data_IF_736162746275
#
_entry.id   IF_736162746275
#
_cell.length_a   1.000
_cell.length_b   1.000
_cell.length_c   1.000
_cell.angle_alpha   90.00
_cell.angle_beta   90.00
_cell.angle_gamma   90.00
#
_symmetry.space_group_name_H-M   'P 1'
#
loop_
_entity.id
_entity.type
_entity.pdbx_description
1 polymer ?
#
# COMPACT_ATOMS: atom_id res chain seq x y z
N UNK A 1 5.74 11.64 -27.72
CA UNK A 1 4.76 12.05 -26.52
C UNK A 1 4.98 10.98 -25.37
N UNK A 2 5.35 11.93 -24.32
CA UNK A 2 5.61 10.87 -22.81
C UNK A 2 4.10 10.50 -22.17
N UNK A 3 3.65 9.72 -22.69
CA UNK A 3 2.48 8.85 -22.12
C UNK A 3 1.89 8.96 -20.73
N UNK A 4 3.45 8.76 -19.62
CA UNK A 4 3.32 9.37 -18.31
C UNK A 4 2.68 10.21 -17.81
N UNK A 5 3.05 11.88 -18.49
CA UNK A 5 3.10 12.79 -18.14
C UNK A 5 1.56 13.06 -17.96
N UNK A 6 0.48 12.70 -19.61
CA UNK A 6 -0.79 12.57 -19.49
C UNK A 6 -1.81 12.27 -18.33
N UNK A 7 -0.98 10.75 -18.09
CA UNK A 7 -1.80 9.87 -17.16
C UNK A 7 -1.83 10.24 -16.01
N UNK A 8 -0.52 10.97 -15.40
CA UNK A 8 0.21 11.13 -14.18
C UNK A 8 -1.36 12.79 -14.00
N UNK A 9 -1.07 13.79 -14.71
CA UNK A 9 -2.13 15.00 -14.80
C UNK A 9 -3.37 14.49 -14.51
N UNK A 10 -3.82 13.28 -15.50
CA UNK A 10 -5.18 12.70 -15.57
C UNK A 10 -5.80 12.09 -13.73
N UNK A 11 -5.05 11.39 -13.80
CA UNK A 11 -4.83 10.86 -12.19
C UNK A 11 -5.20 11.97 -11.09
N UNK A 12 -4.31 12.67 -10.83
CA UNK A 12 -4.32 13.98 -10.09
C UNK A 12 -5.55 15.05 -10.21
N UNK A 13 -6.41 15.42 -11.69
CA UNK A 13 -7.20 15.70 -11.77
C UNK A 13 -8.30 14.66 -11.68
N UNK A 14 -8.68 13.92 -11.39
CA UNK A 14 -9.60 12.82 -11.24
C UNK A 14 -10.01 12.80 -9.69
N UNK A 15 -8.58 12.65 -8.89
CA UNK A 15 -9.01 12.36 -7.70
C UNK A 15 -8.98 13.99 -7.23
N UNK A 16 -8.61 14.96 -7.76
CA UNK A 16 -9.24 16.42 -6.86
C UNK A 16 -10.72 16.46 -7.09
N UNK A 17 -10.97 15.98 -8.33
CA UNK A 17 -12.52 15.60 -8.81
C UNK A 17 -13.24 15.29 -7.65
N UNK A 18 -12.99 13.68 -7.18
CA UNK A 18 -13.31 13.01 -6.21
C UNK A 18 -13.07 13.74 -5.01
N UNK A 19 -12.09 14.40 -4.42
CA UNK A 19 -11.93 15.51 -3.47
C UNK A 19 -12.98 16.28 -3.23
N UNK A 20 -13.65 17.17 -4.39
CA UNK A 20 -14.10 18.13 -4.61
C UNK A 20 -15.68 17.65 -4.13
N UNK A 21 -15.79 16.15 -4.69
CA UNK A 21 -17.22 15.71 -4.93
C UNK A 21 -17.33 14.90 -2.97
N UNK A 22 -16.86 15.28 -2.15
CA UNK A 22 -16.52 14.81 -1.35
C UNK A 22 -16.24 13.15 -0.67
N UNK A 23 -15.48 12.61 -1.31
CA UNK A 23 -14.94 11.27 -1.65
C UNK A 23 -13.80 11.53 -0.36
N UNK A 24 -14.07 10.22 0.91
CA UNK A 24 -12.97 9.99 1.95
C UNK A 24 -11.76 9.56 1.58
N UNK A 25 -11.81 8.70 0.69
CA UNK A 25 -10.75 7.97 0.05
C UNK A 25 -10.65 7.91 -1.25
N UNK A 26 -9.39 7.79 -1.93
CA UNK A 26 -9.01 7.30 -3.12
C UNK A 26 -7.65 6.39 -3.32
N UNK A 27 -7.97 5.41 -3.36
CA UNK A 27 -6.77 4.06 -3.22
C UNK A 27 -6.30 3.45 -5.08
N UNK A 28 -4.58 3.60 -4.76
CA UNK A 28 -4.29 3.27 -6.02
C UNK A 28 -3.77 1.56 -5.78
N UNK A 29 -4.35 0.62 -6.98
CA UNK A 29 -3.65 -0.35 -6.81
C UNK A 29 -2.30 -0.52 -7.27
N UNK A 30 -1.69 -1.72 -6.84
CA UNK A 30 -0.24 -1.88 -7.50
C UNK A 30 -0.30 -3.02 -8.32
N UNK A 31 0.23 -2.71 -9.29
CA UNK A 31 0.59 -3.61 -10.95
C UNK A 31 1.73 -3.22 -11.31
N UNK A 32 2.46 -4.85 -11.53
CA UNK A 32 3.90 -4.89 -11.77
C UNK A 32 3.80 -5.48 -13.85
N UNK A 33 4.52 -4.88 -14.14
CA UNK A 33 4.83 -5.20 -15.99
C UNK A 33 3.14 -5.28 -16.25
N UNK A 34 2.61 -4.54 -15.78
CA UNK A 34 0.97 -4.41 -17.14
C UNK A 34 0.97 -2.93 -17.99
N UNK A 35 1.17 -3.16 -18.99
CA UNK A 35 1.04 -2.19 -20.09
C UNK A 35 -0.40 -1.59 -19.65
N UNK A 36 -0.33 -0.18 -19.63
CA UNK A 36 -1.76 1.18 -19.85
C UNK A 36 -1.60 0.78 -18.52
N UNK A 37 -1.06 0.22 -17.96
CA UNK A 37 -1.44 0.99 -15.90
C UNK A 37 -0.07 1.49 -15.33
N UNK A 38 -0.24 2.72 -14.72
CA UNK A 38 1.16 3.13 -14.69
C UNK A 38 1.56 3.12 -12.79
N UNK A 39 1.04 2.31 -12.23
CA UNK A 39 0.70 2.38 -10.58
C UNK A 39 1.86 1.26 -10.15
N UNK A 40 2.97 0.66 -10.60
CA UNK A 40 3.74 -0.39 -10.37
C UNK A 40 4.67 0.65 -8.92
N UNK A 41 5.27 1.69 -8.63
CA UNK A 41 5.13 2.84 -7.83
C UNK A 41 4.83 3.03 -7.25
N UNK A 42 3.66 2.33 -6.56
CA UNK A 42 2.68 2.53 -5.78
C UNK A 42 2.58 4.12 -5.04
N UNK A 43 3.73 3.75 -3.70
CA UNK A 43 3.82 4.54 -2.83
C UNK A 43 3.96 5.98 -3.68
N UNK A 44 5.25 5.85 -4.78
CA UNK A 44 5.49 7.68 -5.46
C UNK A 44 4.32 7.95 -5.38
N UNK A 45 3.20 7.10 -6.08
CA UNK A 45 2.27 7.73 -6.84
C UNK A 45 1.22 8.38 -5.65
N UNK A 46 1.04 7.78 -3.91
CA UNK A 46 0.58 7.92 -3.33
C UNK A 46 1.04 9.23 -2.75
N UNK A 47 2.40 9.47 -2.58
CA UNK A 47 3.05 10.72 -2.55
C UNK A 47 2.36 11.80 -2.77
N UNK A 48 2.65 11.63 -4.63
CA UNK A 48 1.98 12.80 -5.30
C UNK A 48 0.94 12.80 -5.75
N UNK A 49 -0.11 12.39 -5.06
CA UNK A 49 -1.42 12.84 -5.36
C UNK A 49 -1.75 13.14 -4.02
N UNK A 50 -1.32 12.77 -2.62
CA UNK A 50 -1.14 13.62 -1.27
C UNK A 50 -0.81 14.96 -1.50
N UNK A 51 0.35 14.87 -2.04
CA UNK A 51 0.62 16.75 -2.18
C UNK A 51 -0.25 17.38 -3.03
N UNK A 52 -0.69 16.56 -3.67
CA UNK A 52 -1.50 17.75 -4.84
C UNK A 52 -3.23 17.42 -4.83
N UNK A 53 -3.41 17.30 -3.44
CA UNK A 53 -5.07 17.22 -2.89
C UNK A 53 -5.11 17.59 -1.28
N UNK A 54 -5.94 17.99 -0.81
CA UNK A 54 -5.84 18.55 0.47
C UNK A 54 -5.89 17.62 1.90
N UNK A 55 -7.79 17.31 1.70
CA UNK A 55 -9.18 16.59 2.65
C UNK A 55 -9.09 14.91 2.49
N UNK A 56 -9.16 14.57 1.02
CA UNK A 56 -9.26 13.15 0.70
C UNK A 56 -7.85 12.08 1.18
N UNK A 57 -8.36 11.21 1.79
CA UNK A 57 -7.36 10.43 2.07
C UNK A 57 -6.91 9.56 0.67
N UNK A 58 -5.57 9.50 0.68
CA UNK A 58 -4.87 8.34 -0.45
C UNK A 58 -4.30 7.22 0.34
N UNK A 59 -4.14 6.30 -0.44
CA UNK A 59 -3.93 5.01 0.10
C UNK A 59 -3.52 4.01 -1.20
N UNK A 60 -3.07 2.50 -0.74
CA UNK A 60 -3.11 1.61 -1.56
C UNK A 60 -4.21 0.61 -1.28
N UNK A 61 -4.62 0.35 -2.75
CA UNK A 61 -5.69 -0.04 -2.89
C UNK A 61 -5.52 -1.68 -3.82
N UNK A 62 -4.42 -2.51 -3.18
CA UNK A 62 -3.39 -2.75 -2.13
C UNK A 62 -2.12 -3.04 -2.95
N UNK A 63 -0.89 -2.84 -1.96
CA UNK A 63 0.01 -3.01 -2.03
C UNK A 63 0.54 -5.03 -2.25
N UNK A 64 0.79 -5.15 -2.95
CA UNK A 64 0.89 -6.69 -3.10
C UNK A 64 2.14 -7.56 -2.14
N UNK A 65 1.39 -7.64 -1.08
CA UNK A 65 2.67 -7.34 -0.19
C UNK A 65 3.59 -8.30 0.11
N UNK A 66 3.28 -9.97 -0.98
CA UNK A 66 4.21 -10.68 -0.97
C UNK A 66 5.30 -10.91 -2.13
N UNK A 67 5.42 -9.39 -2.63
CA UNK A 67 6.49 -8.80 -3.74
C UNK A 67 7.43 -8.18 -2.71
N UNK A 68 7.12 -7.61 -1.51
CA UNK A 68 7.64 -6.48 -1.03
C UNK A 68 8.71 -6.92 0.38
N UNK A 69 9.70 -6.89 1.06
CA UNK A 69 9.86 -6.92 2.46
C UNK A 69 8.97 -6.06 3.23
N UNK A 70 8.22 -6.74 4.59
CA UNK A 70 7.05 -6.16 5.21
C UNK A 70 8.22 -4.90 5.65
N UNK A 71 9.46 -4.36 6.03
CA UNK A 71 10.03 -3.37 6.88
C UNK A 71 10.13 -2.09 5.61
N UNK A 72 10.27 -2.58 4.58
CA UNK A 72 10.76 -1.67 3.04
C UNK A 72 9.28 -1.09 3.13
N UNK A 73 7.71 -1.69 3.09
CA UNK A 73 6.54 -0.96 3.06
C UNK A 73 6.24 -0.21 4.48
N UNK A 74 6.29 -0.78 5.56
CA UNK A 74 6.11 0.19 6.58
C UNK A 74 6.69 1.25 6.53
N UNK A 75 8.53 1.49 6.30
CA UNK A 75 9.52 2.64 5.98
C UNK A 75 8.41 3.72 4.86
N UNK A 76 7.95 2.77 3.72
CA UNK A 76 7.71 4.04 2.69
C UNK A 76 6.21 4.45 2.95
N UNK A 77 5.24 3.81 3.95
CA UNK A 77 4.34 3.98 4.22
C UNK A 77 4.43 5.19 6.02
N UNK A 78 5.18 5.19 6.23
CA UNK A 78 6.06 5.52 7.25
C UNK A 78 6.06 7.14 7.51
N UNK A 79 6.80 6.78 6.16
CA UNK A 79 7.94 8.28 5.49
C UNK A 79 6.13 9.22 4.88
N UNK A 80 5.30 8.34 4.18
CA UNK A 80 4.34 8.99 3.27
C UNK A 80 3.36 9.87 4.51
N UNK A 81 3.45 8.83 5.65
CA UNK A 81 2.02 9.61 6.65
C UNK A 81 2.90 10.69 7.55
N UNK A 82 4.28 10.66 8.01
CA UNK A 82 5.35 11.73 8.23
C UNK A 82 5.07 12.98 7.42
N UNK A 83 4.84 12.82 5.90
CA UNK A 83 4.81 13.69 5.19
C UNK A 83 3.48 14.37 4.76
N UNK A 84 2.29 13.37 5.52
CA UNK A 84 0.83 13.79 4.93
C UNK A 84 0.11 13.04 6.28
N UNK A 85 0.44 13.87 7.26
CA UNK A 85 0.10 13.23 8.39
C UNK A 85 -1.88 12.97 8.66
N UNK A 86 -2.36 12.08 9.21
CA UNK A 86 -3.82 11.52 8.80
C UNK A 86 -4.33 11.64 7.73
N UNK A 87 -4.01 11.72 6.40
CA UNK A 87 -3.81 11.04 4.88
C UNK A 87 -3.64 10.02 4.32
N UNK A 88 -2.60 9.34 4.82
CA UNK A 88 -2.65 8.17 4.42
C UNK A 88 -2.90 6.57 4.81
N UNK A 89 -3.65 5.40 3.82
CA UNK A 89 -4.17 4.37 4.06
C UNK A 89 -3.34 3.45 3.94
N UNK A 90 -3.08 2.28 4.28
CA UNK A 90 -2.12 0.82 3.64
C UNK A 90 -3.06 -0.14 3.68
N UNK A 91 -3.60 -0.24 2.18
CA UNK A 91 -4.21 -2.15 1.83
C UNK A 91 -3.51 -2.33 1.49
N UNK A 92 -3.27 -3.90 2.06
CA UNK A 92 -2.61 -5.06 1.42
C UNK A 92 -3.49 -6.14 0.73
N UNK A 93 -2.93 -6.39 -0.45
CA UNK A 93 -3.35 -7.04 -1.39
C UNK A 93 -2.03 -9.14 -1.08
N UNK A 94 -2.47 -10.06 -0.84
CA UNK A 94 -2.46 -11.12 -1.10
C UNK A 94 -2.02 -12.03 -2.40
N UNK A 95 -3.14 -11.80 -3.16
CA UNK A 95 -2.66 -12.29 -4.52
C UNK A 95 -0.92 -11.28 -5.08
N UNK A 96 -0.34 -11.98 -5.84
CA UNK A 96 0.96 -11.49 -6.80
C UNK A 96 0.84 -10.69 -7.51
N UNK A 97 -0.41 -10.55 -8.10
CA UNK A 97 -0.15 -9.24 -8.49
C UNK A 97 -0.46 -9.32 -10.36
N UNK A 98 0.46 -10.94 -10.56
CA UNK A 98 1.37 -10.25 -11.98
C UNK A 98 2.15 -11.82 -12.05
N UNK A 99 2.41 -12.09 -13.20
CA UNK A 99 2.89 -13.49 -13.84
C UNK A 99 4.29 -14.36 -13.75
N UNK A 100 4.68 -15.28 -13.63
CA UNK A 100 5.49 -15.59 -13.28
C UNK A 100 7.03 -15.44 -13.63
N UNK A 101 6.66 -14.76 -15.31
CA UNK A 101 8.17 -13.61 -15.68
C UNK A 101 8.44 -12.87 -14.69
N UNK A 102 7.28 -12.23 -14.32
CA UNK A 102 7.58 -10.47 -13.57
C UNK A 102 7.76 -11.25 -12.22
N UNK A 103 7.22 -12.12 -11.70
CA UNK A 103 8.09 -12.92 -10.18
C UNK A 103 9.31 -13.09 -10.45
N UNK A 104 9.87 -13.73 -11.23
CA UNK A 104 11.42 -13.97 -11.63
C UNK A 104 12.00 -12.73 -11.22
N UNK A 105 11.30 -11.80 -12.32
CA UNK A 105 12.26 -10.37 -12.53
C UNK A 105 11.95 -9.89 -10.71
N UNK A 106 10.87 -9.77 -10.17
CA UNK A 106 11.42 -9.68 -8.97
C UNK A 106 12.20 -10.10 -7.43
N UNK A 107 12.34 -11.07 -7.93
CA UNK A 107 12.89 -12.16 -7.08
C UNK A 107 12.16 -12.84 -6.27
N UNK A 108 10.82 -13.29 -6.46
CA UNK A 108 10.03 -13.81 -5.61
C UNK A 108 9.54 -15.12 -6.21
N UNK A 109 9.37 -15.84 -5.12
CA UNK A 109 8.97 -17.44 -5.56
C UNK A 109 7.27 -17.09 -5.02
N UNK A 110 6.58 -18.44 -5.62
CA UNK A 110 5.21 -18.84 -5.47
C UNK A 110 4.65 -19.13 -3.99
N UNK A 111 6.08 -19.33 -2.80
CA UNK A 111 5.84 -19.62 -1.46
C UNK A 111 5.58 -18.11 -1.05
N UNK A 112 5.67 -17.16 -1.35
CA UNK A 112 5.22 -15.88 -0.69
C UNK A 112 4.23 -15.72 -0.29
N UNK A 113 3.33 -16.20 -1.05
CA UNK A 113 1.60 -15.67 -1.12
C UNK A 113 1.46 -17.08 0.60
N UNK A 114 1.53 -18.09 1.17
CA UNK A 114 1.52 -18.36 2.19
C UNK A 114 2.31 -17.51 3.53
N UNK A 115 3.02 -17.33 3.21
CA UNK A 115 3.40 -16.43 4.18
C UNK A 115 2.64 -15.05 4.28
N UNK A 116 1.60 -14.90 3.67
CA UNK A 116 1.04 -13.12 3.87
C UNK A 116 0.24 -12.72 5.24
N UNK A 117 -0.49 -13.78 6.68
CA UNK A 117 -0.89 -13.52 7.32
C UNK A 117 0.37 -13.46 8.60
N UNK A 118 1.82 -13.46 8.14
CA UNK A 118 3.22 -13.62 9.06
C UNK A 118 3.18 -12.47 8.52
N UNK A 119 3.74 -11.97 7.64
CA UNK A 119 4.53 -11.01 6.62
C UNK A 119 3.16 -9.38 7.04
N UNK A 120 1.90 -9.84 7.30
CA UNK A 120 0.91 -8.87 8.13
C UNK A 120 1.07 -8.85 9.26
N UNK A 121 1.46 -9.47 10.18
CA UNK A 121 1.83 -9.39 11.31
C UNK A 121 3.27 -8.59 11.99
N UNK A 122 4.58 -8.76 10.83
CA UNK A 122 5.55 -8.39 10.96
C UNK A 122 5.45 -7.27 10.72
N UNK A 123 4.59 -7.00 9.76
CA UNK A 123 4.42 -5.06 9.49
C UNK A 123 3.41 -4.48 10.43
N UNK A 124 3.01 -4.72 10.50
CA UNK A 124 1.93 -4.32 12.06
C UNK A 124 3.14 -3.71 12.88
N UNK A 125 3.77 -5.29 13.34
CA UNK A 125 4.87 -4.56 14.25
C UNK A 125 6.11 -3.45 13.76
N UNK A 126 5.99 -3.19 12.55
CA UNK A 126 6.56 -2.06 12.77
C UNK A 126 6.39 -0.94 12.67
N UNK A 127 4.87 -0.55 12.69
CA UNK A 127 4.02 0.54 12.90
C UNK A 127 4.27 0.72 14.57
N UNK A 128 4.29 -0.48 15.70
CA UNK A 128 4.04 -0.21 17.32
C UNK A 128 5.55 0.39 17.58
N UNK A 129 5.21 1.26 18.46
CA UNK A 129 6.31 2.36 19.51
C UNK A 129 7.41 1.11 19.73
N UNK A 130 8.77 1.83 19.06
CA UNK A 130 10.37 1.13 19.00
C UNK A 130 10.34 1.10 20.44
N UNK A 131 11.13 -0.16 21.02
CA UNK A 131 11.26 -1.02 22.10
C UNK A 131 12.42 -0.79 22.67
N UNK A 132 13.00 -0.75 23.77
CA UNK A 132 14.26 -0.38 23.71
C UNK A 132 15.27 -1.81 23.92
N UNK A 133 16.24 -1.74 22.80
CA UNK A 133 17.40 -2.82 21.91
C UNK A 133 16.58 -3.65 21.28
N UNK A 134 15.65 -3.27 20.50
CA UNK A 134 14.79 -3.51 19.26
C UNK A 134 16.03 -3.49 17.90
N UNK A 135 16.33 -4.28 17.39
CA UNK A 135 17.71 -4.58 16.24
C UNK A 135 16.75 -3.91 15.15
N UNK A 136 15.86 -3.73 14.69
CA UNK A 136 15.35 -3.53 12.99
C UNK A 136 13.70 -2.74 13.62
N UNK A 137 13.93 -1.53 13.08
CA UNK A 137 12.84 -0.92 13.60
C UNK A 137 12.77 0.11 11.91
N UNK A 138 11.31 0.31 11.40
CA UNK A 138 10.94 0.79 10.77
C UNK A 138 11.27 2.51 10.75
N UNK A 139 11.65 3.00 10.14
CA UNK A 139 12.21 4.58 10.37
C UNK A 139 12.39 5.33 8.59
N UNK A 140 11.63 6.46 9.13
CA UNK A 140 9.91 6.89 9.66
C UNK A 140 9.16 5.47 9.59
N UNK A 141 8.02 5.59 10.47
CA UNK A 141 7.24 4.18 10.52
C UNK A 141 7.15 3.76 12.00
N UNK A 142 8.41 3.71 13.50
CA UNK A 142 7.77 3.23 14.44
C UNK A 142 6.89 4.05 15.61
N UNK A 143 5.59 3.89 15.60
CA UNK A 143 4.95 4.84 16.55
C UNK A 143 4.16 5.87 15.72
N UNK A 144 3.88 5.40 14.42
CA UNK A 144 3.41 6.19 13.58
C UNK A 144 2.05 5.48 13.00
N UNK A 145 0.86 6.33 13.36
CA UNK A 145 -0.44 5.45 13.11
C UNK A 145 -1.17 5.88 11.72
N UNK A 146 -0.54 4.47 10.90
CA UNK A 146 -1.31 4.27 9.71
C UNK A 146 -2.28 3.11 9.62
N UNK A 147 -3.34 3.53 9.37
CA UNK A 147 -4.51 2.89 8.71
C UNK A 147 -4.22 1.65 7.45
N UNK A 148 -4.11 0.22 8.27
CA UNK A 148 -3.75 -0.75 7.46
C UNK A 148 -5.02 -1.37 7.39
N UNK A 149 -5.51 -1.92 5.68
CA UNK A 149 -6.25 -2.76 5.43
C UNK A 149 -6.44 -3.74 5.11
N UNK A 150 -7.04 -4.63 5.04
CA UNK A 150 -6.96 -6.28 3.81
C UNK A 150 -7.78 -5.84 3.06
N UNK A 151 -7.07 -6.50 1.72
CA UNK A 151 -7.79 -6.44 0.63
C UNK A 151 -7.90 -7.88 -0.12
N UNK A 152 -9.39 -7.91 -0.68
CA UNK A 152 -9.60 -9.49 -1.19
C UNK A 152 -10.78 -9.77 -1.47
N UNK A 153 -10.54 -10.84 -3.03
CA UNK A 153 -12.10 -11.36 -3.03
C UNK A 153 -12.57 -12.75 -2.63
N UNK A 154 -11.99 -12.80 -1.49
CA UNK A 154 -12.16 -14.25 -1.21
C UNK A 154 -12.44 -14.24 0.80
N UNK A 155 -12.98 -15.47 1.08
CA UNK A 155 -13.39 -15.91 2.41
C UNK A 155 -12.35 -15.50 3.39
N UNK A 156 -10.86 -16.22 2.99
CA UNK A 156 -9.73 -16.23 3.55
C UNK A 156 -9.32 -14.73 3.74
N UNK A 157 -9.40 -13.64 3.36
CA UNK A 157 -8.70 -12.37 3.66
C UNK A 157 -9.96 -11.45 4.69
N UNK A 158 -10.93 -12.21 4.85
CA UNK A 158 -11.62 -11.48 5.46
C UNK A 158 -11.91 -12.42 6.77
N UNK A 159 -11.56 -13.21 6.69
CA UNK A 159 -11.03 -13.79 7.91
C UNK A 159 -10.08 -13.62 8.72
N UNK A 160 -8.90 -13.73 7.86
CA UNK A 160 -7.71 -12.95 8.27
C UNK A 160 -8.23 -11.43 8.93
N UNK A 161 -8.79 -10.68 8.51
CA UNK A 161 -9.13 -9.19 8.76
C UNK A 161 -9.43 -9.47 9.75
N UNK A 162 -10.57 -10.51 9.93
CA UNK A 162 -11.79 -10.32 11.47
C UNK A 162 -10.72 -10.88 12.65
N UNK A 163 -9.68 -12.17 11.95
CA UNK A 163 -9.05 -12.52 13.00
C UNK A 163 -7.75 -11.05 13.83
N UNK A 164 -7.44 -10.35 12.44
CA UNK A 164 -6.20 -9.52 13.46
C UNK A 164 -6.74 -8.02 13.73
N UNK A 165 -8.56 -8.43 14.30
CA UNK A 165 -9.16 -6.79 14.18
C UNK A 165 -8.93 -5.38 12.87
N UNK A 166 -8.44 -5.76 11.99
CA UNK A 166 -8.24 -5.32 10.75
C UNK A 166 -9.25 -5.09 9.96
N UNK A 167 -9.45 -3.66 9.32
CA UNK A 167 -10.85 -3.15 8.37
C UNK A 167 -10.34 -4.09 7.37
N UNK A 168 -11.68 -4.29 6.74
CA UNK A 168 -11.73 -5.20 5.30
C UNK A 168 -12.20 -4.58 4.40
N UNK A 169 -11.96 -4.92 3.18
CA UNK A 169 -12.26 -4.17 1.78
C UNK A 169 -12.33 -5.35 0.66
N UNK A 170 -13.37 -5.59 -0.05
CA UNK A 170 -14.03 -6.73 -0.62
C UNK A 170 -13.52 -6.04 -2.50
#
# INVERSE_FOLDING_TARGET
>A
RNLFVSERDQLLGLVRHAEACRYRRYWIAEHDNLQGIASAATAVLIGHVAAGTRTIRVGSGGIMLPNHAPLHVAEQFGTLAALHPDRIDLGLGRAPGTDQATMRALRRNMDGADRFPQDVAELLGYFEPARPGQAVQAVPGAGIDVPVWLLGSSLFSAQLAAAMGLPFAF
#
